data_IF_093543717869
#
_entry.id   IF_093543717869
#
_cell.length_a   1.000
_cell.length_b   1.000
_cell.length_c   1.000
_cell.angle_alpha   90.00
_cell.angle_beta   90.00
_cell.angle_gamma   90.00
#
_symmetry.space_group_name_H-M   'P 1'
#
loop_
_entity.id
_entity.type
_entity.pdbx_description
1 polymer ?
#
# COMPACT_ATOMS: atom_id res chain seq x y z
N UNK A 1 -21.00 -5.45 4.36
CA UNK A 1 -19.71 -4.81 4.99
C UNK A 1 -18.88 -4.33 4.71
N UNK A 2 -18.62 -2.88 4.53
CA UNK A 2 -17.26 -2.02 3.71
C UNK A 2 -16.01 -3.10 4.23
N UNK A 3 -15.70 -3.39 3.22
CA UNK A 3 -13.90 -3.78 3.23
C UNK A 3 -13.04 -2.57 3.16
N UNK A 4 -13.46 -1.86 3.47
CA UNK A 4 -12.35 -0.30 3.29
C UNK A 4 -12.14 -0.03 4.72
N UNK A 5 -12.44 -0.41 5.65
CA UNK A 5 -12.40 -0.32 7.02
C UNK A 5 -11.14 -0.68 7.85
N UNK A 6 -10.32 -1.53 7.13
CA UNK A 6 -8.95 -2.48 7.98
C UNK A 6 -8.49 -1.36 8.71
N UNK A 7 -7.80 0.02 8.17
CA UNK A 7 -7.48 0.81 8.62
C UNK A 7 -7.82 1.36 10.28
N UNK A 8 -9.80 2.03 10.26
CA UNK A 8 -10.34 2.50 10.91
C UNK A 8 -10.40 1.28 11.59
N UNK A 9 -10.53 0.77 12.07
CA UNK A 9 -10.21 -1.04 12.86
C UNK A 9 -9.42 -0.67 13.33
N UNK A 10 -8.18 -1.13 12.85
CA UNK A 10 -6.66 -0.96 13.31
C UNK A 10 -6.37 0.11 14.26
N UNK A 11 -6.66 0.87 13.61
CA UNK A 11 -6.38 2.36 14.93
C UNK A 11 -7.10 2.54 16.03
N UNK A 12 -8.47 1.99 15.99
CA UNK A 12 -9.17 2.07 17.10
C UNK A 12 -9.00 0.94 18.00
N UNK A 13 -8.47 -0.48 17.71
CA UNK A 13 -7.67 -0.97 18.57
C UNK A 13 -6.11 -0.92 18.91
N UNK A 14 -5.30 -0.40 18.39
CA UNK A 14 -4.11 0.56 18.87
C UNK A 14 -4.54 1.53 19.41
N UNK A 15 -5.69 2.34 19.62
CA UNK A 15 -6.04 3.13 20.59
C UNK A 15 -6.58 2.80 21.65
N UNK A 16 -7.52 1.66 21.76
CA UNK A 16 -7.89 1.14 22.64
C UNK A 16 -6.70 0.46 24.06
N UNK A 17 -5.53 -0.14 22.87
CA UNK A 17 -4.20 -0.51 23.88
C UNK A 17 -3.38 0.63 24.10
N UNK A 18 -3.68 2.17 23.92
CA UNK A 18 -3.23 3.05 24.49
C UNK A 18 -2.28 3.76 23.38
N UNK A 19 -2.11 3.59 22.10
CA UNK A 19 -1.12 4.07 21.32
C UNK A 19 -1.69 5.15 20.93
N UNK A 20 -0.55 6.40 20.94
CA UNK A 20 -1.01 7.59 20.46
C UNK A 20 -0.30 8.06 19.18
N UNK A 21 -1.76 8.67 18.55
CA UNK A 21 -1.02 8.87 17.12
C UNK A 21 -0.86 10.32 16.81
N UNK A 22 -0.21 11.11 17.94
CA UNK A 22 -0.10 12.57 17.52
C UNK A 22 1.22 12.72 17.07
N UNK A 23 2.07 11.42 16.86
CA UNK A 23 3.72 11.54 16.04
C UNK A 23 3.33 10.87 14.61
N UNK A 24 2.14 10.56 14.55
CA UNK A 24 2.11 9.64 13.10
C UNK A 24 1.73 10.82 12.52
N UNK A 25 3.11 10.56 10.78
CA UNK A 25 2.80 11.35 9.76
C UNK A 25 2.46 10.42 8.55
N UNK A 26 1.87 10.70 7.55
CA UNK A 26 1.52 9.99 6.22
C UNK A 26 2.12 10.87 5.26
N UNK A 27 2.94 10.60 4.57
CA UNK A 27 3.05 10.86 2.92
C UNK A 27 2.08 11.25 1.95
N UNK A 28 2.12 12.63 1.37
CA UNK A 28 1.46 13.05 0.32
C UNK A 28 1.66 12.12 -0.78
N UNK A 29 2.53 11.49 -0.88
CA UNK A 29 3.23 10.91 -2.30
C UNK A 29 3.05 9.35 -1.78
N UNK A 30 2.39 8.67 -1.02
CA UNK A 30 1.91 7.31 -0.57
C UNK A 30 0.51 7.37 -1.65
N UNK A 31 0.89 5.83 -2.05
CA UNK A 31 -0.37 5.34 -3.14
C UNK A 31 -1.69 4.92 -2.43
N UNK A 32 -2.82 5.44 -2.89
CA UNK A 32 -4.18 4.94 -2.54
C UNK A 32 -4.83 3.28 -2.88
N UNK A 33 -4.71 2.51 -2.41
CA UNK A 33 -5.10 1.43 -2.76
C UNK A 33 -6.98 1.26 -2.60
N UNK A 34 -7.44 1.93 -4.20
CA UNK A 34 -9.17 2.01 -4.45
C UNK A 34 -10.16 0.68 -4.24
N UNK A 35 -11.11 0.80 -3.99
CA UNK A 35 -11.77 -0.27 -4.25
C UNK A 35 -11.87 -1.32 -5.06
N UNK A 36 -11.80 -0.63 -5.94
CA UNK A 36 -12.21 -1.90 -7.82
C UNK A 36 -10.30 -2.36 -7.82
N UNK A 37 -9.22 -1.98 -6.66
CA UNK A 37 -8.16 -2.72 -7.02
C UNK A 37 -8.45 -3.89 -5.91
N UNK A 38 -9.05 -3.93 -4.56
CA UNK A 38 -9.33 -5.27 -3.68
C UNK A 38 -10.39 -6.06 -4.66
N UNK A 39 -11.23 -5.30 -5.77
CA UNK A 39 -12.28 -6.03 -6.70
C UNK A 39 -11.13 -7.34 -7.70
N UNK A 40 -10.66 -6.11 -7.83
CA UNK A 40 -9.52 -7.05 -9.52
C UNK A 40 -8.64 -8.27 -8.63
N UNK A 41 -7.77 -8.01 -6.94
CA UNK A 41 -7.13 -8.92 -6.57
C UNK A 41 -7.45 -10.20 -6.26
N UNK A 42 -8.86 -9.54 -5.64
CA UNK A 42 -9.92 -10.95 -5.10
C UNK A 42 -10.39 -11.67 -6.29
N UNK A 43 -10.75 -11.01 -7.20
CA UNK A 43 -11.45 -11.83 -8.89
C UNK A 43 -9.68 -12.84 -9.52
N UNK A 44 -8.66 -11.99 -9.64
CA UNK A 44 -7.76 -12.59 -10.06
C UNK A 44 -7.37 -13.62 -9.59
N UNK A 45 -7.17 -13.57 -7.94
CA UNK A 45 -6.56 -14.94 -6.72
C UNK A 45 -7.30 -15.76 -7.39
N UNK A 46 -8.96 -15.72 -7.20
CA UNK A 46 -9.58 -16.75 -7.02
C UNK A 46 -10.08 -17.71 -8.25
N UNK A 47 -9.14 -16.88 -9.56
CA UNK A 47 -9.63 -17.26 -10.85
C UNK A 47 -7.92 -17.84 -11.32
N UNK A 48 -7.12 -17.69 -10.89
CA UNK A 48 -5.89 -17.74 -11.56
C UNK A 48 -5.47 -19.52 -11.21
N UNK A 49 -6.31 -20.70 -10.91
CA UNK A 49 -6.29 -21.71 -10.93
C UNK A 49 -4.72 -22.11 -9.82
N UNK A 50 -3.84 -22.98 -10.77
CA UNK A 50 -2.60 -23.33 -10.21
C UNK A 50 -1.36 -22.10 -10.42
N UNK A 51 -1.97 -21.10 -11.20
CA UNK A 51 -1.00 -19.93 -10.82
C UNK A 51 -1.48 -19.07 -9.77
N UNK A 52 -2.13 -19.23 -8.95
CA UNK A 52 -2.56 -18.36 -7.89
C UNK A 52 -1.27 -18.23 -6.29
N UNK A 53 -1.03 -16.98 -6.83
CA UNK A 53 0.17 -16.01 -6.30
C UNK A 53 -0.19 -16.47 -4.41
N UNK A 54 -1.32 -16.47 -3.61
CA UNK A 54 -1.10 -16.56 -2.25
C UNK A 54 -1.51 -15.39 -2.17
N UNK A 55 -2.38 -14.13 -3.03
CA UNK A 55 -2.42 -12.66 -2.54
C UNK A 55 -3.39 -12.57 -1.38
N UNK A 56 -2.87 -11.24 0.02
CA UNK A 56 -3.85 -10.98 0.89
C UNK A 56 -5.53 -10.58 0.12
N UNK A 57 -5.57 -10.38 -1.36
CA UNK A 57 -6.59 -10.02 -1.25
C UNK A 57 -6.61 -8.35 -0.91
N UNK A 58 -5.71 -7.52 -0.76
CA UNK A 58 -6.43 -6.11 -0.35
C UNK A 58 -5.98 -5.20 -1.45
N UNK A 59 -5.69 -5.60 -2.60
CA UNK A 59 -5.88 -4.85 -3.57
C UNK A 59 -4.15 -4.41 -4.07
N UNK A 60 -3.23 -4.75 -3.14
CA UNK A 60 -1.67 -4.43 -3.33
C UNK A 60 -1.37 -4.24 -4.76
N UNK A 61 -1.52 -5.83 -5.54
CA UNK A 61 -0.54 -5.80 -6.64
C UNK A 61 -1.20 -4.75 -7.83
N UNK A 62 -2.58 -4.62 -7.74
CA UNK A 62 -3.27 -3.65 -8.74
C UNK A 62 -3.08 -2.27 -8.46
N UNK A 63 -2.87 -2.04 -7.11
CA UNK A 63 -2.74 -0.80 -6.91
C UNK A 63 -1.03 -0.33 -7.45
N UNK A 64 0.05 -1.16 -7.30
CA UNK A 64 1.00 -1.05 -7.78
C UNK A 64 1.02 -1.27 -9.26
N UNK A 65 0.33 -1.58 -9.73
CA UNK A 65 -0.07 -1.55 -11.15
C UNK A 65 -0.23 -0.23 -11.95
N UNK A 66 -1.32 0.17 -11.21
CA UNK A 66 -1.28 1.40 -11.72
C UNK A 66 -0.37 2.74 -11.05
N UNK A 67 0.33 2.06 -10.08
CA UNK A 67 1.41 3.20 -9.82
C UNK A 67 2.55 3.63 -10.74
N UNK A 68 2.56 2.00 -11.38
CA UNK A 68 3.60 1.57 -12.32
C UNK A 68 3.21 2.51 -13.77
N UNK A 69 1.76 2.37 -14.29
CA UNK A 69 1.05 2.66 -15.47
C UNK A 69 0.97 4.46 -15.48
N UNK A 70 1.16 4.70 -13.72
CA UNK A 70 1.11 6.93 -13.54
C UNK A 70 -0.14 6.68 -13.58
N UNK A 71 -0.80 5.91 -13.32
CA UNK A 71 -2.40 6.25 -13.41
C UNK A 71 -3.25 6.18 -11.83
N UNK A 72 -2.04 5.67 -11.09
CA UNK A 72 -2.82 5.23 -9.62
C UNK A 72 -2.91 6.78 -8.49
N UNK A 73 -3.74 6.89 -8.17
CA UNK A 73 -4.39 7.83 -6.55
C UNK A 73 -3.40 7.73 -5.68
N UNK A 74 -2.94 9.15 -5.03
CA UNK A 74 -2.11 9.66 -3.85
C UNK A 74 -2.75 10.29 -3.04
N UNK A 75 -2.35 9.80 -1.90
CA UNK A 75 -2.62 10.91 -0.76
C UNK A 75 -3.00 12.10 -0.81
N UNK A 76 -2.11 13.27 -1.47
CA UNK A 76 -2.12 14.51 -2.02
C UNK A 76 -3.13 14.94 -2.69
N UNK A 77 -3.65 13.77 -3.72
CA UNK A 77 -4.74 13.97 -4.76
C UNK A 77 -6.21 14.37 -3.66
N UNK A 78 -6.06 13.70 -2.85
CA UNK A 78 -7.63 13.70 -2.25
C UNK A 78 -7.62 15.55 -1.75
N UNK A 79 -6.60 16.33 -1.48
CA UNK A 79 -6.29 17.49 -1.37
C UNK A 79 -6.44 18.64 -1.98
N UNK A 80 -6.99 17.86 -3.39
CA UNK A 80 -6.93 18.95 -4.79
C UNK A 80 -8.50 18.69 -4.90
N UNK A 81 -9.33 19.45 -4.88
CA UNK A 81 -10.47 19.08 -5.73
C UNK A 81 -10.29 18.97 -7.39
N UNK A 82 -9.82 19.81 -7.72
CA UNK A 82 -9.75 19.46 -9.52
C UNK A 82 -9.26 18.60 -9.82
N UNK A 83 -8.06 18.46 -9.29
CA UNK A 83 -7.18 16.87 -9.95
C UNK A 83 -7.32 15.49 -9.60
N UNK A 84 -8.44 16.11 -8.50
CA UNK A 84 -9.09 14.24 -7.92
C UNK A 84 -10.27 14.49 -9.28
N UNK A 85 -11.08 15.02 -9.16
CA UNK A 85 -12.09 15.34 -9.98
C UNK A 85 -11.63 14.62 -11.40
N UNK A 86 -11.17 15.11 -11.94
CA UNK A 86 -10.22 14.84 -13.69
C UNK A 86 -9.63 13.62 -13.08
N UNK A 87 -9.09 13.18 -11.94
CA UNK A 87 -8.38 11.79 -12.45
C UNK A 87 -9.32 10.84 -12.23
N UNK A 88 -10.61 10.78 -10.94
CA UNK A 88 -11.74 10.52 -11.24
C UNK A 88 -12.10 10.30 -12.86
N UNK A 89 -12.65 11.67 -13.14
CA UNK A 89 -12.99 11.37 -14.65
C UNK A 89 -12.76 10.13 -16.12
N UNK A 90 -11.02 10.33 -15.62
CA UNK A 90 -9.97 9.41 -17.03
C UNK A 90 -10.16 8.45 -16.24
N UNK A 91 -10.07 8.05 -15.07
CA UNK A 91 -9.48 6.31 -15.12
C UNK A 91 -10.68 5.70 -14.76
N UNK A 92 -11.68 6.01 -13.87
CA UNK A 92 -13.22 5.41 -13.37
C UNK A 92 -13.91 4.59 -14.89
N UNK A 93 -13.78 5.20 -15.58
CA UNK A 93 -14.06 4.54 -17.20
C UNK A 93 -13.93 3.74 -17.90
N UNK A 94 -12.21 3.60 -17.74
CA UNK A 94 -11.12 2.61 -17.99
C UNK A 94 -11.56 1.32 -17.01
N UNK A 95 -11.49 1.49 -15.65
CA UNK A 95 -11.61 0.73 -13.93
C UNK A 95 -12.88 0.08 -14.43
N UNK A 96 -14.13 0.53 -14.61
CA UNK A 96 -15.65 0.19 -14.77
C UNK A 96 -15.86 -0.79 -16.26
N UNK A 97 -15.19 -0.69 -17.26
CA UNK A 97 -15.05 -1.46 -18.54
C UNK A 97 -14.80 -2.93 -18.31
N UNK A 98 -12.83 -2.20 -17.49
CA UNK A 98 -12.32 -3.81 -16.60
C UNK A 98 -13.43 -4.48 -15.97
N UNK A 99 -14.04 -3.80 -14.62
CA UNK A 99 -14.45 -4.89 -14.24
C UNK A 99 -15.53 -5.44 -14.77
N UNK A 100 -16.57 -4.95 -15.31
CA UNK A 100 -17.34 -5.79 -15.91
C UNK A 100 -16.99 -6.58 -17.05
N UNK A 101 -16.29 -5.72 -18.38
CA UNK A 101 -16.12 -6.92 -19.32
C UNK A 101 -14.72 -7.94 -19.09
N UNK A 102 -14.05 -7.90 -18.28
CA UNK A 102 -13.04 -8.88 -18.03
C UNK A 102 -13.19 -9.54 -16.66
N UNK A 103 -13.90 -9.00 -15.47
CA UNK A 103 -14.12 -9.68 -14.44
C UNK A 103 -15.72 -10.04 -14.56
N UNK A 104 -16.92 -9.32 -15.31
CA UNK A 104 -18.17 -9.64 -14.49
C UNK A 104 -18.35 -8.87 -13.43
N UNK A 105 -17.51 -8.07 -12.86
CA UNK A 105 -18.33 -7.83 -11.56
C UNK A 105 -18.85 -6.04 -11.84
N UNK A 106 -19.40 -5.72 -10.79
CA UNK A 106 -20.12 -4.58 -10.26
C UNK A 106 -19.57 -3.28 -10.95
N UNK A 107 -20.08 -2.47 -11.52
CA UNK A 107 -19.48 -0.77 -11.97
C UNK A 107 -19.46 0.25 -10.54
N UNK A 108 -18.05 0.59 -10.76
CA UNK A 108 -18.82 2.03 -9.02
C UNK A 108 -19.05 3.24 -10.17
N UNK A 109 -20.01 3.91 -9.39
CA UNK A 109 -20.84 5.47 -9.64
C UNK A 109 -19.21 6.44 -9.47
N UNK A 110 -18.99 7.67 -10.52
CA UNK A 110 -18.10 8.51 -9.96
C UNK A 110 -18.40 8.81 -8.39
N UNK A 111 -19.89 9.06 -7.97
CA UNK A 111 -20.21 9.78 -6.52
C UNK A 111 -20.16 8.69 -5.50
N UNK A 112 -19.83 7.06 -5.73
CA UNK A 112 -19.47 7.00 -4.60
C UNK A 112 -18.18 6.82 -4.49
N UNK A 113 -17.55 7.02 -5.55
CA UNK A 113 -15.94 6.74 -5.22
C UNK A 113 -15.48 8.13 -4.54
N UNK A 114 -16.19 9.54 -5.23
CA UNK A 114 -15.49 10.63 -4.35
C UNK A 114 -16.20 10.84 -3.27
N UNK A 115 -17.39 10.15 -2.39
CA UNK A 115 -17.80 10.43 -1.84
C UNK A 115 -16.54 9.57 -0.63
N UNK A 116 -15.98 8.34 -1.05
CA UNK A 116 -14.84 7.67 -0.52
C UNK A 116 -13.84 8.58 0.09
N UNK A 117 -13.26 9.09 -1.25
CA UNK A 117 -12.17 9.78 -1.25
C UNK A 117 -12.32 11.04 -0.15
N UNK A 118 -13.22 12.00 0.16
CA UNK A 118 -13.57 12.80 0.83
C UNK A 118 -13.70 12.24 2.30
N UNK A 119 -14.12 11.13 2.36
CA UNK A 119 -14.12 10.64 4.01
C UNK A 119 -13.12 10.18 4.06
N UNK A 120 -11.87 9.38 3.73
CA UNK A 120 -10.39 9.26 3.70
C UNK A 120 -9.97 10.46 3.60
N UNK A 121 -10.37 11.97 3.03
CA UNK A 121 -9.55 13.33 2.84
C UNK A 121 -9.26 13.92 4.50
N UNK A 122 -10.95 13.93 4.85
CA UNK A 122 -10.93 14.25 6.24
C UNK A 122 -10.25 13.38 7.50
N UNK A 123 -10.20 12.15 7.21
CA UNK A 123 -10.01 10.80 8.42
C UNK A 123 -8.53 11.07 8.59
N UNK A 124 -7.57 11.68 7.27
CA UNK A 124 -5.94 11.53 7.13
C UNK A 124 -5.64 13.26 7.22
N UNK A 125 -6.34 14.10 7.10
CA UNK A 125 -5.85 15.42 7.34
C UNK A 125 -5.11 15.89 8.78
N UNK A 126 -5.08 15.14 9.32
CA UNK A 126 -4.46 15.53 10.79
C UNK A 126 -2.82 15.20 10.83
N UNK A 127 -3.09 13.71 9.65
CA UNK A 127 -1.96 12.99 10.25
C UNK A 127 -0.58 13.78 8.54
N UNK A 128 -1.30 13.93 7.49
CA UNK A 128 -0.73 14.12 6.45
C UNK A 128 0.17 15.50 6.32
N UNK A 129 1.67 14.92 5.91
CA UNK A 129 2.90 15.85 6.39
C UNK A 129 3.21 16.68 4.88
N UNK A 130 2.63 17.40 3.97
CA UNK A 130 3.20 18.13 3.25
C UNK A 130 4.36 18.74 2.91
N UNK A 131 5.05 19.42 4.08
CA UNK A 131 6.39 19.21 3.94
C UNK A 131 7.56 18.41 4.49
N UNK A 132 7.38 17.27 3.90
CA UNK A 132 7.61 15.69 4.36
C UNK A 132 9.43 15.49 4.24
N UNK A 133 9.77 16.34 3.01
CA UNK A 133 11.35 16.50 2.87
C UNK A 133 12.28 17.45 4.05
N UNK A 134 11.27 18.44 4.70
CA UNK A 134 11.50 19.42 5.47
C UNK A 134 11.61 18.48 6.64
N UNK A 135 11.02 17.47 6.96
CA UNK A 135 10.39 16.44 7.80
C UNK A 135 11.57 15.72 7.89
N UNK A 136 12.06 14.94 6.55
CA UNK A 136 13.17 14.28 6.88
C UNK A 136 14.64 14.90 6.84
N UNK A 137 15.07 16.17 6.70
CA UNK A 137 15.76 16.87 6.38
C UNK A 137 16.51 17.22 8.26
N UNK A 138 15.02 17.26 9.21
CA UNK A 138 15.18 17.02 10.67
C UNK A 138 15.90 16.48 11.21
N UNK A 139 15.62 15.24 10.49
CA UNK A 139 16.00 14.21 11.23
C UNK A 139 17.47 13.41 11.05
N UNK A 140 17.99 14.01 9.59
CA UNK A 140 19.43 13.60 8.81
C UNK A 140 19.83 12.73 9.90
N UNK A 141 20.19 13.60 10.94
CA UNK A 141 21.66 13.58 11.73
C UNK A 141 21.22 12.46 13.16
N UNK A 142 19.74 11.99 13.17
CA UNK A 142 19.19 10.84 14.02
C UNK A 142 19.19 9.61 13.81
N UNK A 143 18.79 8.80 14.58
CA UNK A 143 18.66 6.92 14.57
C UNK A 143 17.33 6.95 13.42
N UNK A 144 16.95 6.62 12.46
CA UNK A 144 16.01 6.37 11.47
C UNK A 144 16.24 4.74 11.35
N UNK A 145 15.05 4.26 11.78
CA UNK A 145 14.91 2.77 11.58
C UNK A 145 13.72 2.93 10.68
N UNK A 146 14.12 2.23 9.44
CA UNK A 146 13.28 1.97 8.22
C UNK A 146 12.68 0.47 8.33
N UNK A 147 11.41 0.59 8.40
CA UNK A 147 10.78 -0.28 8.39
C UNK A 147 9.77 -1.19 7.49
N UNK A 148 10.14 -2.02 5.99
CA UNK A 148 9.50 -2.12 5.69
C UNK A 148 8.12 -3.58 5.66
N UNK A 149 7.20 -3.87 4.51
CA UNK A 149 6.83 -4.90 4.98
C UNK A 149 7.08 -6.23 4.22
N UNK A 150 6.12 -7.21 4.41
CA UNK A 150 6.94 -8.58 3.60
C UNK A 150 8.38 -8.82 3.92
N UNK A 151 8.95 -10.33 2.83
CA UNK A 151 10.11 -9.95 3.33
C UNK A 151 11.35 -10.02 2.11
N UNK A 152 12.19 -10.62 2.37
CA UNK A 152 13.34 -10.63 1.31
C UNK A 152 12.80 -11.41 0.18
N UNK A 153 12.73 -12.76 0.85
CA UNK A 153 12.42 -13.50 -0.44
C UNK A 153 11.15 -13.76 -1.37
N UNK A 154 9.84 -12.12 -0.87
CA UNK A 154 8.67 -12.09 -1.57
C UNK A 154 8.71 -10.53 -2.51
N UNK A 155 10.64 -10.23 -2.69
CA UNK A 155 11.44 -9.37 -3.25
C UNK A 155 10.74 -9.72 -5.28
N UNK A 156 10.23 -8.30 -5.50
CA UNK A 156 9.92 -8.69 -6.89
C UNK A 156 10.72 -8.92 -7.85
N UNK A 157 11.75 -8.57 -8.07
CA UNK A 157 12.77 -8.76 -8.82
C UNK A 157 13.75 -9.52 -8.15
N UNK A 158 14.10 -10.07 -6.88
CA UNK A 158 14.90 -11.26 -6.38
C UNK A 158 14.60 -12.49 -5.33
N UNK A 159 13.21 -12.00 -5.31
CA UNK A 159 12.68 -13.00 -5.05
C UNK A 159 12.11 -14.40 -5.94
N UNK A 160 11.23 -15.08 -5.29
CA UNK A 160 11.17 -16.25 -5.58
C UNK A 160 9.86 -16.16 -6.09
N UNK A 161 10.27 -15.36 -7.75
CA UNK A 161 9.50 -15.11 -8.75
C UNK A 161 8.71 -16.08 -9.59
N UNK A 162 7.42 -16.57 -9.61
CA UNK A 162 6.42 -15.14 -9.62
C UNK A 162 5.39 -15.18 -8.54
N UNK A 163 6.14 -15.98 -6.85
CA UNK A 163 5.34 -15.96 -5.66
C UNK A 163 6.01 -14.74 -4.65
N UNK A 164 5.64 -13.37 -5.40
CA UNK A 164 6.16 -12.66 -4.85
C UNK A 164 5.41 -11.42 -4.11
N UNK A 165 5.68 -10.22 -3.71
CA UNK A 165 5.09 -9.21 -3.59
C UNK A 165 5.20 -8.26 -4.76
N UNK A 166 4.45 -7.34 -4.84
CA UNK A 166 4.97 -5.81 -6.24
C UNK A 166 5.58 -5.23 -6.06
N UNK A 167 6.14 -5.08 -4.82
CA UNK A 167 7.15 -4.12 -4.15
C UNK A 167 8.71 -4.69 -4.14
N UNK A 168 9.63 -3.86 -3.81
CA UNK A 168 11.02 -4.08 -3.33
C UNK A 168 11.12 -4.45 -1.56
N UNK A 169 10.79 -5.19 -0.86
CA UNK A 169 11.11 -5.24 0.71
C UNK A 169 12.63 -5.27 0.77
N UNK A 170 13.56 -5.16 -0.10
CA UNK A 170 15.05 -5.45 -0.05
C UNK A 170 15.51 -4.29 0.72
N UNK A 171 16.48 -3.76 1.00
CA UNK A 171 17.02 -2.46 2.05
C UNK A 171 17.21 -1.73 0.78
N UNK A 172 17.02 -1.58 -0.59
CA UNK A 172 16.99 -0.61 -1.15
C UNK A 172 15.82 -0.22 -1.27
N UNK A 173 14.55 -0.39 -1.04
CA UNK A 173 13.49 -0.22 -1.16
C UNK A 173 13.45 0.94 0.31
N UNK A 174 14.22 0.95 0.88
CA UNK A 174 13.69 1.86 2.42
C UNK A 174 14.59 3.30 1.30
N UNK A 175 15.17 3.69 0.64
CA UNK A 175 16.17 4.26 -0.34
C UNK A 175 14.78 5.05 -1.46
N UNK A 176 14.02 4.09 -2.19
CA UNK A 176 13.05 4.71 -2.81
C UNK A 176 12.11 4.79 -2.03
N UNK A 177 11.34 4.41 -0.99
CA UNK A 177 10.30 4.68 -0.37
C UNK A 177 10.41 5.86 0.56
N UNK A 178 11.72 6.08 1.07
CA UNK A 178 11.45 7.55 1.63
C UNK A 178 12.04 8.39 0.80
N UNK A 179 13.08 8.60 0.13
CA UNK A 179 13.35 9.72 -1.08
C UNK A 179 15.26 9.45 0.00
N UNK A 180 15.42 9.32 0.76
CA UNK A 180 16.76 9.44 1.13
C UNK A 180 17.99 8.17 0.11
N UNK A 181 18.72 9.38 -0.32
CA UNK A 181 20.11 8.20 -0.81
C UNK A 181 20.40 7.48 -0.44
N UNK A 182 21.16 6.11 -1.00
CA UNK A 182 21.35 5.12 -0.83
C UNK A 182 22.56 5.37 0.46
N UNK A 183 23.74 6.17 0.52
CA UNK A 183 24.68 6.42 1.25
C UNK A 183 24.30 6.75 2.25
N UNK A 184 22.91 7.36 2.81
CA UNK A 184 22.21 7.54 4.27
C UNK A 184 22.09 6.38 5.02
N UNK A 185 21.78 5.34 4.23
CA UNK A 185 21.29 4.20 4.48
C UNK A 185 22.72 2.95 5.22
N UNK A 186 22.98 3.35 7.02
CA UNK A 186 23.83 3.06 6.96
C UNK A 186 24.20 1.54 6.68
N UNK A 187 23.14 1.08 7.54
CA UNK A 187 23.18 -0.60 7.90
C UNK A 187 21.86 -1.05 7.69
N UNK A 188 21.72 -2.14 7.24
CA UNK A 188 20.95 -3.10 6.93
C UNK A 188 20.64 -4.57 7.66
N UNK A 189 19.75 -4.67 8.45
CA UNK A 189 19.83 -5.85 9.00
C UNK A 189 18.81 -6.85 9.39
N UNK A 190 19.48 -7.75 9.03
CA UNK A 190 18.21 -9.08 8.50
C UNK A 190 17.95 -10.10 9.76
N UNK A 191 16.19 -10.17 9.93
CA UNK A 191 15.94 -11.13 11.01
C UNK A 191 15.42 -12.16 10.20
N UNK A 192 16.31 -13.32 10.51
CA UNK A 192 15.63 -14.64 9.88
C UNK A 192 15.14 -15.55 11.28
N UNK A 193 13.70 -16.42 11.19
CA UNK A 193 13.54 -17.34 11.67
C UNK A 193 14.17 -18.67 11.33
N UNK A 194 14.55 -19.42 12.53
CA UNK A 194 15.47 -20.86 12.44
C UNK A 194 14.45 -21.59 12.00
N UNK A 195 14.37 -22.06 10.88
CA UNK A 195 13.55 -22.96 10.55
C UNK A 195 13.57 -24.76 10.40
N UNK A 196 14.45 -24.81 11.98
CA UNK A 196 14.90 -26.07 11.86
C UNK A 196 13.88 -27.16 12.95
N UNK A 197 12.59 -26.75 13.13
CA UNK A 197 11.58 -27.40 13.12
C UNK A 197 9.87 -27.12 12.79
N UNK A 198 9.92 -27.47 11.74
CA UNK A 198 8.85 -28.10 11.34
C UNK A 198 7.37 -27.24 11.68
N UNK A 199 6.18 -26.88 10.78
CA UNK A 199 4.82 -26.52 10.33
C UNK A 199 4.68 -25.40 10.15
N UNK A 200 4.48 -25.29 8.88
CA UNK A 200 3.65 -24.47 8.24
C UNK A 200 4.60 -22.60 8.72
N UNK A 201 5.96 -22.73 7.57
CA UNK A 201 6.60 -21.20 7.28
C UNK A 201 5.02 -20.30 7.11
N UNK A 202 4.29 -20.29 6.49
CA UNK A 202 3.42 -19.22 5.96
C UNK A 202 2.95 -18.55 6.99
N UNK A 203 3.11 -19.30 8.68
CA UNK A 203 2.21 -18.12 9.65
C UNK A 203 3.15 -17.27 10.51
N UNK A 204 4.42 -18.21 10.42
CA UNK A 204 5.80 -17.24 11.24
C UNK A 204 6.57 -16.49 10.62
N UNK A 205 6.30 -15.59 9.56
CA UNK A 205 7.13 -15.10 9.21
C UNK A 205 6.51 -13.24 9.82
N UNK A 206 7.35 -13.38 10.78
CA UNK A 206 7.87 -12.11 11.33
C UNK A 206 9.00 -11.07 10.44
N UNK A 207 8.69 -10.66 9.38
CA UNK A 207 9.74 -10.44 8.58
C UNK A 207 10.51 -9.03 8.89
N UNK A 208 11.46 -8.29 8.94
CA UNK A 208 11.77 -7.03 9.82
C UNK A 208 12.74 -6.67 8.48
#
# INVERSE_FOLDING_TARGET
ESRGLGDVYKRQELKAEGVDFKNLKISPLASITMPYHIEIDGYSEAHSGKGKIGTTKKGIGPTYTDKAARIGFKIQDLYSFEALNEKIDMILPIKNKMLKNVYGLEEYTRDCILSLCEKYAELFKPYVCFDWQDLLNRYKDKKILFEGAQGVMLDVDYGTYPFVTSSNPIGGGAAVGSGYGPAMIKEVVGVSNCLLYTSDAADDLLCV
#
